data_IF_849905255288
#
_entry.id   IF_849905255288
#
_cell.length_a   1.000
_cell.length_b   1.000
_cell.length_c   1.000
_cell.angle_alpha   90.00
_cell.angle_beta   90.00
_cell.angle_gamma   90.00
#
_symmetry.space_group_name_H-M   'P 1'
#
loop_
_entity.id
_entity.type
_entity.pdbx_description
1 polymer ?
#
# COMPACT_ATOMS: atom_id res chain seq x y z
N UNK A 1 19.39 -11.34 -4.38
CA UNK A 1 18.88 -10.87 -4.74
C UNK A 1 18.09 -9.37 -4.59
N UNK A 2 17.33 -8.94 -5.04
CA UNK A 2 17.13 -8.10 -4.85
C UNK A 2 16.41 -7.40 -3.61
N UNK A 3 16.58 -6.70 -2.87
CA UNK A 3 16.45 -6.31 -1.71
C UNK A 3 14.89 -5.59 -1.30
N UNK A 4 13.88 -6.74 -1.84
CA UNK A 4 12.44 -6.33 -1.47
C UNK A 4 12.37 -6.27 -0.10
N UNK A 5 11.78 -5.32 0.26
CA UNK A 5 11.04 -4.99 2.08
C UNK A 5 10.14 -6.22 2.44
N UNK A 6 9.98 -6.17 3.59
CA UNK A 6 9.45 -7.52 3.92
C UNK A 6 8.25 -6.60 3.82
N UNK A 7 7.82 -5.72 4.04
CA UNK A 7 6.19 -4.73 4.23
C UNK A 7 6.25 -4.01 2.85
N UNK A 8 5.40 -3.89 2.16
CA UNK A 8 4.93 -2.88 1.68
C UNK A 8 3.36 -2.72 1.73
N UNK A 9 3.57 -0.81 0.77
CA UNK A 9 1.84 -0.30 1.29
C UNK A 9 1.38 0.11 -0.35
N UNK A 10 -0.09 0.22 0.26
CA UNK A 10 -0.87 0.78 -0.76
C UNK A 10 -2.65 1.50 -0.53
N UNK A 11 -2.38 2.73 -1.20
CA UNK A 11 -3.08 3.74 -0.47
C UNK A 11 -4.25 3.04 -1.15
N UNK A 12 -5.73 3.72 -0.57
CA UNK A 12 -7.20 3.15 -0.83
C UNK A 12 -7.90 4.57 -0.52
N UNK A 13 -8.83 4.41 -0.97
CA UNK A 13 -9.88 5.62 -0.71
C UNK A 13 -10.37 4.79 0.92
N UNK A 14 -10.92 5.59 2.35
CA UNK A 14 -11.43 5.33 3.21
C UNK A 14 -12.54 4.09 3.10
N UNK A 15 -13.11 4.56 1.69
CA UNK A 15 -14.47 4.22 1.46
C UNK A 15 -14.42 2.93 1.01
N UNK A 16 -13.74 2.56 0.16
CA UNK A 16 -13.22 1.16 -0.52
C UNK A 16 -12.62 0.34 0.23
N UNK A 17 -11.99 0.63 1.33
CA UNK A 17 -11.15 -0.11 1.95
C UNK A 17 -11.41 -1.32 2.50
N UNK A 18 -12.82 -1.92 3.05
CA UNK A 18 -13.34 -3.28 3.26
C UNK A 18 -13.48 -3.71 1.77
N UNK A 19 -13.38 -3.08 0.55
CA UNK A 19 -13.59 -4.27 -0.75
C UNK A 19 -12.17 -5.02 -1.12
N UNK A 20 -10.96 -3.81 -0.72
CA UNK A 20 -9.84 -4.84 -0.84
C UNK A 20 -9.73 -5.36 0.24
N UNK A 21 -9.86 -5.38 1.27
CA UNK A 21 -9.41 -5.89 2.31
C UNK A 21 -10.16 -7.49 2.70
N UNK A 22 -11.36 -7.61 1.49
CA UNK A 22 -11.86 -8.61 1.56
C UNK A 22 -11.41 -9.39 -0.03
N UNK A 23 -11.50 -8.68 -0.97
CA UNK A 23 -11.41 -9.05 -2.72
C UNK A 23 -9.86 -8.58 -2.89
N UNK A 24 -9.07 -8.12 -2.26
CA UNK A 24 -7.57 -8.04 -2.46
C UNK A 24 -7.13 -6.79 -3.41
N UNK A 25 -6.23 -6.61 -3.84
CA UNK A 25 -5.89 -5.85 -4.66
C UNK A 25 -5.53 -6.04 -6.19
N UNK A 26 -5.87 -5.38 -6.98
CA UNK A 26 -5.68 -5.41 -8.86
C UNK A 26 -5.57 -4.50 -9.55
N UNK A 27 -4.85 -4.76 -10.61
CA UNK A 27 -4.14 -3.61 -11.18
C UNK A 27 -5.39 -2.43 -11.49
N UNK A 28 -6.57 -2.92 -12.04
CA UNK A 28 -7.64 -1.87 -12.41
C UNK A 28 -7.17 -2.05 -14.09
N UNK A 29 -7.08 -0.61 -14.54
CA UNK A 29 -6.32 0.17 -16.17
C UNK A 29 -5.28 -0.11 -16.01
N UNK A 30 -4.46 -0.64 -14.73
CA UNK A 30 -2.87 -0.78 -15.49
C UNK A 30 -2.81 -2.19 -15.60
N UNK A 31 -1.44 -2.48 -15.90
CA UNK A 31 -0.83 -3.56 -15.76
C UNK A 31 -0.37 -4.11 -14.35
N UNK A 32 0.11 -3.35 -13.56
CA UNK A 32 0.21 -3.68 -12.19
C UNK A 32 -0.24 -2.98 -11.12
N UNK A 33 0.26 -3.83 -10.12
CA UNK A 33 0.00 -2.93 -8.85
C UNK A 33 0.83 -2.56 -8.35
N UNK A 34 0.74 -1.07 -7.95
CA UNK A 34 2.34 -0.50 -7.37
C UNK A 34 2.30 -0.44 -6.60
N UNK A 35 3.23 -0.68 -5.69
CA UNK A 35 3.58 -0.76 -3.95
C UNK A 35 4.43 0.52 -4.14
N UNK A 36 3.95 1.12 -2.42
CA UNK A 36 5.22 1.74 -1.93
C UNK A 36 5.93 1.15 -0.82
N UNK A 37 7.24 1.85 -1.05
CA UNK A 37 8.22 1.31 0.24
C UNK A 37 7.49 1.65 1.69
N UNK A 38 7.42 3.14 1.61
CA UNK A 38 6.69 3.38 2.93
C UNK A 38 5.45 3.90 2.96
N UNK A 39 4.75 4.14 4.89
CA UNK A 39 3.45 4.45 4.59
C UNK A 39 3.43 6.07 4.26
N UNK A 40 4.48 6.63 4.30
CA UNK A 40 4.25 8.27 3.96
C UNK A 40 4.51 7.94 1.96
N UNK A 41 5.09 7.09 1.96
CA UNK A 41 5.40 7.06 0.04
C UNK A 41 4.07 6.93 -0.35
N UNK A 42 3.22 5.48 0.54
CA UNK A 42 1.93 5.22 -0.05
C UNK A 42 0.94 6.52 0.38
N UNK A 43 1.09 7.15 1.03
CA UNK A 43 -0.47 8.11 1.15
C UNK A 43 0.07 9.20 0.12
N UNK A 44 1.37 9.46 0.17
CA UNK A 44 1.49 10.36 -0.92
C UNK A 44 0.84 10.20 -1.80
N UNK A 45 1.62 9.25 -2.30
CA UNK A 45 0.44 8.65 -3.93
C UNK A 45 -0.74 8.57 -4.16
N UNK A 46 -1.71 8.53 -2.93
CA UNK A 46 -2.85 8.46 -3.02
C UNK A 46 -3.43 9.46 -2.74
N UNK A 47 -2.76 10.40 -2.11
CA UNK A 47 -3.35 11.80 -2.28
C UNK A 47 -3.82 12.39 -2.98
N UNK A 48 -3.14 11.75 -4.34
CA UNK A 48 -3.67 12.50 -5.98
C UNK A 48 -4.84 11.99 -6.07
N UNK A 49 -5.19 10.96 -5.48
CA UNK A 49 -6.78 10.80 -5.74
C UNK A 49 -7.67 10.80 -4.66
N UNK A 50 -7.12 10.51 -3.37
CA UNK A 50 -7.76 10.76 -2.12
C UNK A 50 -7.83 11.78 -1.06
N UNK A 51 -8.22 11.92 -0.50
CA UNK A 51 -7.59 13.19 0.41
C UNK A 51 -7.72 12.40 1.89
N UNK A 52 -6.71 12.26 2.65
CA UNK A 52 -6.40 11.18 3.45
C UNK A 52 -6.65 9.61 3.18
N UNK A 53 -6.38 9.13 2.19
CA UNK A 53 -5.98 7.78 2.05
C UNK A 53 -6.04 6.27 3.20
N UNK A 54 -6.60 5.43 3.03
CA UNK A 54 -6.39 4.69 3.93
C UNK A 54 -5.04 3.99 3.53
N UNK A 55 -4.28 3.08 4.18
CA UNK A 55 -3.03 2.42 3.81
C UNK A 55 -3.49 0.64 4.01
N UNK A 56 -2.92 0.16 3.25
CA UNK A 56 -3.24 -1.25 3.53
C UNK A 56 -1.57 -1.62 3.05
N UNK A 57 -1.03 -2.28 4.38
CA UNK A 57 -0.02 -3.14 4.61
C UNK A 57 0.13 -4.60 4.03
N UNK A 58 0.82 -4.86 3.36
CA UNK A 58 1.02 -6.36 2.58
C UNK A 58 2.43 -6.84 3.09
N UNK A 59 2.22 -8.08 3.19
CA UNK A 59 2.83 -9.26 3.60
C UNK A 59 3.93 -9.81 2.78
N UNK A 60 5.10 -9.11 2.33
CA UNK A 60 6.01 -9.34 0.85
C UNK A 60 6.32 -10.42 1.18
N UNK A 61 6.91 -11.27 2.03
CA UNK A 61 7.41 -12.32 2.61
C UNK A 61 6.72 -13.52 2.18
N UNK A 62 5.05 -13.24 2.91
CA UNK A 62 4.02 -14.22 2.43
C UNK A 62 3.94 -14.27 1.25
N UNK A 63 4.00 -13.37 0.31
CA UNK A 63 3.68 -13.42 -1.15
C UNK A 63 4.35 -13.93 -1.70
N UNK A 64 5.93 -13.82 -1.70
CA UNK A 64 6.90 -14.56 -2.28
C UNK A 64 6.94 -16.07 -2.01
N UNK A 65 6.66 -16.57 -0.49
CA UNK A 65 6.91 -18.16 -0.04
C UNK A 65 5.95 -18.69 -1.19
N UNK A 66 4.71 -17.95 -0.91
CA UNK A 66 3.00 -18.34 -1.52
C UNK A 66 3.78 -18.49 -3.30
N UNK A 67 4.86 -18.08 -3.81
CA UNK A 67 5.08 -17.83 -5.54
C UNK A 67 4.41 -16.62 -6.50
N UNK A 68 4.14 -15.88 -5.21
CA UNK A 68 4.07 -14.19 -6.01
C UNK A 68 5.13 -13.72 -6.29
N UNK A 69 5.47 -12.89 -7.56
CA UNK A 69 7.04 -12.07 -7.47
C UNK A 69 6.94 -10.18 -7.72
N UNK A 70 7.04 -10.16 -6.58
CA UNK A 70 7.43 -8.50 -6.33
C UNK A 70 8.74 -7.95 -7.86
N UNK A 71 8.22 -6.92 -7.70
CA UNK A 71 9.93 -6.17 -8.46
C UNK A 71 10.28 -4.93 -8.02
N UNK A 72 11.12 -4.52 -8.43
CA UNK A 72 11.98 -3.24 -8.07
C UNK A 72 11.59 -2.48 -9.13
N UNK A 73 11.20 -1.24 -9.14
CA UNK A 73 10.21 -0.58 -10.28
C UNK A 73 11.37 0.79 -10.28
N UNK A 74 11.55 1.30 -9.03
CA UNK A 74 11.73 2.88 -8.62
C UNK A 74 12.85 2.75 -7.24
N UNK A 75 13.04 3.65 -6.92
CA UNK A 75 13.43 4.30 -5.50
C UNK A 75 12.47 3.44 -4.31
N UNK A 76 10.98 3.82 -4.39
CA UNK A 76 10.21 3.48 -3.08
C UNK A 76 9.13 3.09 -4.03
N UNK A 77 9.11 2.28 -5.02
CA UNK A 77 7.84 1.83 -5.84
C UNK A 77 8.33 0.27 -6.28
N UNK A 78 7.29 -0.83 -5.70
CA UNK A 78 7.50 -1.79 -6.49
C UNK A 78 6.39 -2.19 -7.20
N UNK A 79 6.60 -3.60 -8.22
CA UNK A 79 5.32 -3.68 -9.07
C UNK A 79 4.77 -5.19 -8.50
N UNK A 80 4.01 -5.95 -8.80
CA UNK A 80 3.28 -7.19 -8.86
C UNK A 80 2.14 -7.46 -9.12
N UNK A 81 1.39 -8.45 -9.78
CA UNK A 81 0.44 -8.67 -10.99
C UNK A 81 -0.77 -8.24 -9.87
N UNK A 82 -0.91 -9.04 -8.48
CA UNK A 82 -2.06 -8.74 -7.71
C UNK A 82 -1.60 -8.99 -6.48
N UNK A 83 -2.56 -8.71 -5.18
CA UNK A 83 -2.15 -8.89 -4.09
C UNK A 83 -3.44 -9.56 -3.44
N UNK A 84 -3.46 -10.98 -2.98
CA UNK A 84 -4.33 -11.87 -2.00
C UNK A 84 -4.77 -11.22 -0.98
N UNK A 85 -5.83 -10.54 -0.46
CA UNK A 85 -6.50 -10.48 0.37
C UNK A 85 -5.38 -10.66 1.56
N UNK A 86 -5.51 -12.26 1.23
CA UNK A 86 -5.00 -12.71 2.52
C UNK A 86 -3.64 -12.31 3.08
N UNK A 87 -2.68 -11.70 2.57
CA UNK A 87 -1.50 -10.64 2.61
C UNK A 87 -1.65 -9.44 3.36
N UNK A 88 -3.09 -8.84 3.38
CA UNK A 88 -3.18 -7.23 3.53
C UNK A 88 -3.92 -7.32 4.75
N UNK A 89 -3.14 -6.01 5.61
CA UNK A 89 -3.98 -5.54 6.46
C UNK A 89 -4.09 -4.55 6.56
N UNK A 90 -5.09 -3.55 7.32
CA UNK A 90 -5.29 -2.22 7.39
C UNK A 90 -4.31 -1.81 8.54
N UNK A 91 -3.40 -0.41 7.99
CA UNK A 91 -2.55 0.47 8.81
C UNK A 91 -3.39 0.86 9.73
N UNK A 92 -3.18 0.64 11.20
CA UNK A 92 -4.00 1.25 11.88
C UNK A 92 -4.03 3.51 12.06
N UNK A 93 -5.40 3.93 11.48
CA UNK A 93 -5.31 5.41 11.33
C UNK A 93 -4.33 5.57 13.04
N UNK A 94 -3.98 5.18 13.98
CA UNK A 94 -3.26 5.54 14.81
C UNK A 94 -1.65 5.48 14.99
N UNK A 95 -1.38 4.53 14.06
CA UNK A 95 -0.24 4.32 13.47
C UNK A 95 0.92 5.72 13.75
N UNK A 96 1.81 5.29 13.72
CA UNK A 96 3.16 6.65 14.63
C UNK A 96 3.49 7.57 12.94
N UNK A 97 3.64 6.76 12.12
CA UNK A 97 4.10 7.05 10.80
C UNK A 97 3.09 8.22 10.19
N UNK A 98 1.78 7.02 10.06
CA UNK A 98 0.55 7.58 9.40
C UNK A 98 -0.02 9.21 10.33
N UNK A 99 0.13 8.72 11.52
CA UNK A 99 -0.44 10.36 12.51
C UNK A 99 0.80 11.30 11.93
N UNK A 100 1.91 11.17 12.40
CA UNK A 100 2.98 11.76 11.88
C UNK A 100 2.82 12.76 10.82
N UNK A 101 2.40 12.10 9.37
CA UNK A 101 1.88 12.76 7.85
C UNK A 101 1.26 13.70 8.12
N UNK A 102 -0.24 12.99 8.40
CA UNK A 102 -1.23 13.81 8.31
C UNK A 102 -0.76 15.07 9.16
N UNK A 103 0.05 15.27 10.09
CA UNK A 103 -0.27 16.50 10.75
C UNK A 103 0.48 16.92 10.21
N UNK A 104 1.83 16.57 9.71
CA UNK A 104 2.51 17.45 8.36
C UNK A 104 1.46 18.02 7.34
N UNK A 105 0.39 17.47 6.89
CA UNK A 105 -0.41 18.15 6.21
C UNK A 105 -1.47 19.14 6.25
N UNK A 106 -1.15 19.34 7.70
CA UNK A 106 -2.16 20.41 8.14
C UNK A 106 -3.92 19.99 8.02
N UNK A 107 -3.91 18.76 8.63
CA UNK A 107 -5.12 18.72 8.04
C UNK A 107 -6.59 19.52 8.98
N UNK A 108 -6.46 19.84 9.61
CA UNK A 108 -7.11 20.11 10.33
C UNK A 108 -8.73 20.75 9.56
N UNK A 109 -8.93 20.25 9.13
CA UNK A 109 -9.96 20.77 8.43
C UNK A 109 -10.35 20.84 8.42
#
# INVERSE_FOLDING_TARGET
SDNIPELLYYPVSRDELEIHLEGGIHPGGRKWVHLSKTITNAANAGAVHHFHPAIIEIDIIQMQAAGNTVFHAGTTVYLTETVDAQFCVQVPYDNTEYTLMLGEWGEEE
#
